data_IF_411471444420
#
_entry.id   IF_411471444420
#
_cell.length_a   1.000
_cell.length_b   1.000
_cell.length_c   1.000
_cell.angle_alpha   90.00
_cell.angle_beta   90.00
_cell.angle_gamma   90.00
#
_symmetry.space_group_name_H-M   'P 1'
#
loop_
_entity.id
_entity.type
_entity.pdbx_description
1 polymer ?
#
# COMPACT_ATOMS: atom_id res chain seq x y z
N UNK A 1 34.74 0.38 -20.73
CA UNK A 1 33.46 0.94 -20.67
C UNK A 1 33.53 1.69 -19.22
N UNK A 2 33.37 2.90 -19.43
CA UNK A 2 33.57 4.08 -18.09
C UNK A 2 31.97 3.68 -17.33
N UNK A 3 31.94 2.97 -16.12
CA UNK A 3 30.52 2.89 -15.16
C UNK A 3 30.47 4.37 -15.12
N UNK A 4 29.53 5.17 -15.17
CA UNK A 4 29.15 6.52 -14.97
C UNK A 4 28.71 6.07 -13.40
N UNK A 5 29.85 7.00 -12.48
CA UNK A 5 29.39 6.28 -11.22
C UNK A 5 27.86 7.58 -11.10
N UNK A 6 27.18 6.69 -10.36
CA UNK A 6 25.73 7.26 -10.24
C UNK A 6 26.29 8.10 -8.78
N UNK A 7 25.68 9.51 -9.03
CA UNK A 7 25.92 10.83 -7.74
C UNK A 7 24.85 10.08 -6.62
N UNK A 8 25.56 10.34 -5.76
CA UNK A 8 24.63 9.84 -4.30
C UNK A 8 23.55 10.66 -4.56
N UNK A 9 22.37 10.31 -3.89
CA UNK A 9 21.04 10.91 -3.88
C UNK A 9 20.57 11.88 -3.00
N UNK A 10 20.28 12.34 -3.11
CA UNK A 10 20.02 14.15 -2.31
C UNK A 10 18.94 13.76 -2.16
N UNK A 11 18.16 13.82 -1.49
CA UNK A 11 16.54 13.99 -0.75
C UNK A 11 16.34 15.27 -0.95
N UNK A 12 15.07 15.66 -1.97
CA UNK A 12 14.37 16.36 -2.50
C UNK A 12 15.03 17.05 -3.50
N UNK A 13 16.12 16.81 -4.19
CA UNK A 13 16.56 16.64 -5.83
C UNK A 13 16.31 16.35 -6.48
N UNK A 14 16.39 17.11 -7.95
CA UNK A 14 15.54 16.97 -9.65
C UNK A 14 14.97 15.25 -9.21
N UNK A 15 15.86 14.39 -9.27
CA UNK A 15 15.56 13.06 -9.30
C UNK A 15 14.33 12.55 -8.33
N UNK A 16 14.49 12.88 -6.95
CA UNK A 16 13.45 12.76 -6.02
C UNK A 16 12.13 13.44 -6.68
N UNK A 17 12.14 15.01 -7.05
CA UNK A 17 10.85 15.91 -7.50
C UNK A 17 10.32 15.62 -8.34
N UNK A 18 11.17 15.23 -9.62
CA UNK A 18 10.33 14.38 -10.76
C UNK A 18 9.93 13.15 -10.01
N UNK A 19 10.07 12.06 -9.74
CA UNK A 19 9.60 10.64 -8.55
C UNK A 19 8.22 10.80 -7.91
N UNK A 20 8.50 12.39 -7.32
CA UNK A 20 7.40 12.99 -6.46
C UNK A 20 6.31 13.61 -7.52
N UNK A 21 6.62 14.20 -8.42
CA UNK A 21 5.81 14.42 -9.84
C UNK A 21 5.15 13.15 -10.44
N UNK A 22 5.85 12.48 -10.65
CA UNK A 22 5.18 11.32 -11.33
C UNK A 22 4.29 10.42 -10.37
N UNK A 23 4.49 10.22 -9.08
CA UNK A 23 3.31 9.71 -8.04
C UNK A 23 2.28 10.65 -8.01
N UNK A 24 2.55 11.89 -8.47
CA UNK A 24 0.55 13.01 -8.09
C UNK A 24 0.30 12.66 -9.99
N UNK A 25 1.14 12.36 -10.73
CA UNK A 25 0.30 12.24 -12.01
C UNK A 25 -0.49 11.43 -12.05
N UNK A 26 0.54 10.37 -11.58
CA UNK A 26 -0.21 8.72 -11.49
C UNK A 26 -1.71 8.67 -10.73
N UNK A 27 -1.27 9.13 -9.47
CA UNK A 27 -2.63 8.76 -8.59
C UNK A 27 -3.98 9.81 -9.30
N UNK A 28 -3.42 11.25 -10.09
CA UNK A 28 -4.38 11.94 -10.67
C UNK A 28 -5.35 11.15 -11.65
N UNK A 29 -3.99 10.39 -12.57
CA UNK A 29 -5.18 10.23 -13.37
C UNK A 29 -5.82 8.44 -13.19
N UNK A 30 -5.42 7.45 -12.06
CA UNK A 30 -5.91 6.16 -11.51
C UNK A 30 -7.33 6.99 -10.90
N UNK A 31 -7.22 8.13 -10.77
CA UNK A 31 -8.22 8.46 -9.68
C UNK A 31 -9.83 9.30 -10.84
N UNK A 32 -9.12 9.45 -11.83
CA UNK A 32 -10.08 9.89 -13.22
C UNK A 32 -10.68 8.60 -13.57
N UNK A 33 -9.54 7.59 -14.49
CA UNK A 33 -9.71 6.39 -15.11
C UNK A 33 -10.84 5.86 -13.70
N UNK A 34 -10.81 5.45 -12.56
CA UNK A 34 -11.31 5.09 -11.52
C UNK A 34 -12.93 5.40 -11.54
N UNK A 35 -13.13 6.79 -11.65
CA UNK A 35 -14.29 7.35 -11.83
C UNK A 35 -15.35 7.27 -13.07
N UNK A 36 -14.54 6.73 -13.71
CA UNK A 36 -14.90 6.57 -15.46
C UNK A 36 -15.50 5.21 -16.00
N UNK A 37 -14.96 4.01 -14.99
CA UNK A 37 -14.63 2.64 -15.74
C UNK A 37 -14.69 2.08 -13.95
N UNK A 38 -15.27 3.03 -13.08
CA UNK A 38 -15.85 1.71 -11.65
C UNK A 38 -16.33 0.87 -11.51
N UNK A 39 -15.96 -0.40 -11.24
CA UNK A 39 -16.61 -1.96 -11.42
C UNK A 39 -16.92 -2.32 -12.48
N UNK A 40 -15.82 -1.57 -13.96
CA UNK A 40 -16.10 -2.45 -14.78
C UNK A 40 -15.25 -3.79 -15.33
N UNK A 41 -15.49 -4.50 -16.11
CA UNK A 41 -14.61 -5.47 -16.48
C UNK A 41 -13.47 -4.82 -17.12
N UNK A 42 -13.23 -3.99 -17.35
CA UNK A 42 -12.52 -3.12 -17.87
C UNK A 42 -11.03 -2.54 -16.94
N UNK A 43 -12.17 -2.16 -15.57
CA UNK A 43 -11.48 -1.85 -14.50
C UNK A 43 -10.52 -3.12 -13.80
N UNK A 44 -11.27 -4.33 -13.92
CA UNK A 44 -10.48 -5.64 -13.83
C UNK A 44 -9.38 -6.00 -14.48
N UNK A 45 -9.56 -6.08 -15.80
CA UNK A 45 -8.33 -6.31 -16.29
C UNK A 45 -6.89 -5.48 -16.14
N UNK A 46 -7.40 -4.09 -16.02
CA UNK A 46 -6.54 -3.14 -15.73
C UNK A 46 -5.53 -3.28 -14.47
N UNK A 47 -6.07 -3.74 -13.54
CA UNK A 47 -5.99 -4.22 -12.08
C UNK A 47 -4.96 -5.42 -12.08
N UNK A 48 -5.22 -6.47 -13.34
CA UNK A 48 -4.25 -7.88 -13.20
C UNK A 48 -2.56 -7.39 -14.18
N UNK A 49 -3.23 -6.25 -14.69
CA UNK A 49 -2.07 -5.36 -15.80
C UNK A 49 -1.40 -4.84 -14.35
N UNK A 50 -1.39 -4.06 -14.02
CA UNK A 50 -1.13 -3.59 -12.74
C UNK A 50 -0.45 -4.65 -11.61
N UNK A 51 -1.24 -5.60 -10.82
CA UNK A 51 -0.68 -6.69 -10.19
C UNK A 51 0.76 -7.24 -11.29
N UNK A 52 0.63 -7.64 -12.49
CA UNK A 52 1.98 -7.79 -13.23
C UNK A 52 2.92 -6.96 -13.19
N UNK A 53 2.62 -5.65 -13.65
CA UNK A 53 3.82 -4.49 -13.58
C UNK A 53 4.25 -4.40 -11.91
N UNK A 54 3.90 -4.62 -11.00
CA UNK A 54 4.26 -4.95 -9.47
C UNK A 54 5.36 -5.68 -9.09
N UNK A 55 5.12 -7.26 -9.77
CA UNK A 55 5.91 -8.61 -10.14
C UNK A 55 7.02 -8.14 -10.76
N UNK A 56 6.70 -7.59 -11.95
CA UNK A 56 8.23 -7.13 -13.13
C UNK A 56 8.62 -5.94 -12.64
N UNK A 57 8.50 -5.47 -11.21
CA UNK A 57 9.41 -4.45 -10.47
C UNK A 57 9.98 -5.19 -9.39
N UNK A 58 9.06 -5.80 -8.35
CA UNK A 58 9.32 -6.31 -6.69
C UNK A 58 10.22 -7.84 -7.42
N UNK A 59 10.02 -8.23 -8.32
CA UNK A 59 11.05 -9.73 -8.52
C UNK A 59 12.44 -9.01 -8.60
N UNK A 60 12.89 -8.33 -10.04
CA UNK A 60 13.81 -8.16 -10.24
C UNK A 60 14.68 -7.15 -9.00
N UNK A 61 13.70 -6.74 -8.48
CA UNK A 61 14.36 -5.88 -7.08
C UNK A 61 15.22 -6.93 -6.19
N UNK A 62 14.35 -7.77 -5.53
CA UNK A 62 14.58 -8.81 -5.07
C UNK A 62 15.28 -9.93 -5.33
N UNK A 63 15.77 -10.18 -6.71
CA UNK A 63 16.81 -10.99 -7.56
C UNK A 63 17.89 -10.26 -6.94
N UNK A 64 17.91 -8.74 -7.35
CA UNK A 64 19.32 -7.70 -7.37
C UNK A 64 19.93 -8.04 -5.93
N UNK A 65 19.07 -7.55 -4.67
CA UNK A 65 19.26 -7.73 -3.18
C UNK A 65 20.23 -8.84 -3.08
N UNK A 66 19.99 -10.72 -3.74
CA UNK A 66 20.24 -11.84 -3.35
C UNK A 66 21.57 -11.44 -4.26
N UNK A 67 21.92 -10.88 -4.88
CA UNK A 67 23.29 -10.77 -5.42
C UNK A 67 24.68 -10.38 -4.61
N UNK A 68 25.53 -11.15 -4.72
CA UNK A 68 26.59 -11.03 -3.59
C UNK A 68 27.35 -9.35 -3.66
N UNK A 69 26.58 -8.77 -4.86
CA UNK A 69 27.23 -7.72 -4.58
C UNK A 69 26.06 -6.40 -3.92
N UNK A 70 25.11 -6.58 -3.19
CA UNK A 70 24.39 -6.15 -2.95
C UNK A 70 23.71 -6.66 -1.60
N UNK A 71 24.24 -8.35 -1.24
CA UNK A 71 23.84 -8.93 0.23
C UNK A 71 23.68 -8.17 0.98
N UNK A 72 23.29 -7.44 2.00
CA UNK A 72 23.22 -7.39 3.06
C UNK A 72 22.25 -7.66 4.56
N UNK A 73 22.63 -8.69 5.02
CA UNK A 73 21.24 -9.68 6.23
C UNK A 73 20.65 -8.14 6.46
N UNK A 74 20.67 -7.02 6.55
CA UNK A 74 19.85 -5.76 6.99
C UNK A 74 18.77 -5.06 6.28
N UNK A 75 18.80 -5.72 4.71
CA UNK A 75 18.36 -5.25 3.86
C UNK A 75 17.84 -6.59 2.64
N UNK A 76 18.12 -7.57 3.09
CA UNK A 76 18.02 -8.80 1.42
C UNK A 76 16.98 -9.59 1.70
N UNK A 77 16.62 -9.64 3.04
CA UNK A 77 15.15 -10.64 3.17
C UNK A 77 14.04 -9.53 3.29
N UNK A 78 13.11 -9.86 2.20
CA UNK A 78 11.53 -9.18 1.99
C UNK A 78 11.15 -9.33 3.04
N UNK A 79 11.58 -9.03 4.41
CA UNK A 79 11.21 -8.30 5.85
C UNK A 79 10.65 -7.18 5.99
N UNK A 80 11.12 -5.87 5.17
CA UNK A 80 10.22 -4.90 5.12
C UNK A 80 9.09 -4.52 4.44
N UNK A 81 8.34 -3.78 5.68
CA UNK A 81 7.17 -3.48 5.26
C UNK A 81 6.11 -3.11 3.92
N UNK A 82 7.33 -2.96 3.24
CA UNK A 82 7.30 -2.33 1.45
C UNK A 82 7.27 -3.70 0.94
N UNK A 83 8.28 -4.12 1.21
CA UNK A 83 8.35 -5.63 0.26
C UNK A 83 7.16 -6.75 0.25
N UNK A 84 6.22 -6.28 1.49
CA UNK A 84 5.31 -7.09 2.04
C UNK A 84 3.84 -6.13 1.21
N UNK A 85 3.83 -5.04 1.11
CA UNK A 85 3.28 -3.94 0.98
C UNK A 85 2.98 -4.93 -1.10
N UNK A 86 3.95 -4.41 -1.22
CA UNK A 86 4.23 -5.14 -2.91
C UNK A 86 3.87 -6.69 -2.98
N UNK A 87 3.47 -7.45 -2.76
CA UNK A 87 3.07 -8.75 -2.57
C UNK A 87 1.42 -8.98 -2.22
N UNK A 88 1.35 -7.72 -1.07
CA UNK A 88 -0.54 -7.85 -1.05
C UNK A 88 -0.66 -6.99 -1.96
N UNK A 89 -0.39 -6.01 -2.49
CA UNK A 89 -0.81 -5.07 -3.32
C UNK A 89 -0.98 -6.21 -4.92
N UNK A 90 0.10 -7.09 -5.29
CA UNK A 90 -0.62 -7.90 -6.00
C UNK A 90 -1.59 -9.11 -5.99
N UNK A 91 -1.58 -9.55 -4.77
CA UNK A 91 -2.34 -10.45 -4.55
C UNK A 91 -3.73 -9.86 -4.16
N UNK A 92 -4.22 -8.69 -3.57
CA UNK A 92 -5.00 -7.91 -3.96
C UNK A 92 -5.20 -7.36 -5.40
N UNK A 93 -4.92 -6.88 -5.81
CA UNK A 93 -5.10 -6.68 -7.31
C UNK A 93 -5.31 -7.65 -8.01
N UNK A 94 -5.39 -8.90 -7.79
CA UNK A 94 -5.86 -10.48 -9.07
C UNK A 94 -6.87 -10.89 -8.08
N UNK A 95 -6.81 -11.38 -6.97
CA UNK A 95 -8.26 -11.79 -6.19
C UNK A 95 -9.09 -10.99 -5.15
N UNK A 96 -8.86 -9.48 -5.74
CA UNK A 96 -9.90 -8.48 -5.16
C UNK A 96 -10.41 -8.84 -3.42
N UNK A 97 -9.36 -9.60 -2.99
CA UNK A 97 -9.94 -9.80 -1.23
C UNK A 97 -10.28 -8.94 -0.95
N UNK A 98 -10.84 -8.41 0.20
CA UNK A 98 -11.03 -6.89 0.74
C UNK A 98 -10.24 -6.66 1.86
N UNK A 99 -10.10 -7.54 2.56
CA UNK A 99 -8.82 -7.73 3.70
C UNK A 99 -7.48 -7.81 3.09
N UNK A 100 -7.06 -8.28 1.92
CA UNK A 100 -5.45 -7.60 1.48
C UNK A 100 -5.82 -6.26 1.05
N UNK A 101 -7.01 -5.90 0.22
CA UNK A 101 -7.40 -4.82 -0.08
C UNK A 101 -7.00 -3.57 0.60
N UNK A 102 -7.97 -3.70 2.00
CA UNK A 102 -7.49 -2.81 2.87
C UNK A 102 -6.29 -2.80 3.73
N UNK A 103 -5.19 -3.86 3.32
CA UNK A 103 -4.00 -4.00 3.67
C UNK A 103 -2.97 -3.09 3.13
N UNK A 104 -3.09 -3.16 1.58
CA UNK A 104 -2.64 -2.60 0.63
C UNK A 104 -2.97 -0.62 0.45
N UNK A 105 -4.10 -0.75 0.81
CA UNK A 105 -4.39 0.79 1.64
C UNK A 105 -3.62 1.39 2.47
N UNK A 106 -3.92 0.87 3.21
CA UNK A 106 -3.10 1.39 4.68
C UNK A 106 -1.94 1.39 4.61
N UNK A 107 -1.19 0.11 4.02
CA UNK A 107 0.09 0.04 4.02
C UNK A 107 0.95 1.53 2.52
N UNK A 108 -0.18 1.06 1.50
CA UNK A 108 0.31 1.92 0.56
C UNK A 108 0.14 3.58 0.61
N UNK A 109 -0.67 3.56 1.53
CA UNK A 109 -0.96 5.38 1.82
C UNK A 109 -0.20 6.15 3.18
N UNK A 110 0.29 5.01 3.20
CA UNK A 110 1.17 5.29 4.80
C UNK A 110 2.58 5.17 4.94
N UNK A 111 2.62 3.72 5.52
CA UNK A 111 4.22 3.64 5.05
C UNK A 111 4.76 3.24 3.88
N UNK A 112 4.74 3.24 3.08
CA UNK A 112 5.29 3.14 1.43
C UNK A 112 5.40 4.96 1.00
N UNK A 113 4.39 5.62 1.76
CA UNK A 113 4.21 7.12 1.32
C UNK A 113 5.53 7.54 2.18
N UNK A 114 5.63 7.22 3.17
CA UNK A 114 6.98 7.37 4.34
C UNK A 114 8.46 7.46 3.86
N UNK A 115 8.47 6.01 2.91
CA UNK A 115 9.56 5.72 2.26
C UNK A 115 9.61 6.73 0.80
N UNK A 116 8.59 6.77 0.81
CA UNK A 116 9.05 8.16 -0.55
C UNK A 116 9.27 9.88 -0.15
N UNK A 117 8.36 10.17 0.97
CA UNK A 117 9.12 11.37 1.40
C UNK A 117 10.24 11.37 2.08
N UNK A 118 11.09 10.05 2.82
CA UNK A 118 11.87 10.17 3.46
C UNK A 118 13.07 8.66 2.90
N UNK A 119 13.50 8.90 1.74
CA UNK A 119 13.96 7.87 1.05
C UNK A 119 15.29 7.43 1.50
N UNK A 120 15.46 5.66 1.87
CA UNK A 120 16.81 5.98 2.61
C UNK A 120 17.32 5.29 1.56
N UNK A 121 17.83 5.61 0.28
CA UNK A 121 19.06 5.50 -1.23
C UNK A 121 20.40 6.47 -1.21
N UNK A 122 21.03 5.45 -1.29
CA UNK A 122 22.21 5.63 -1.24
C UNK A 122 22.72 6.14 -3.01
N UNK A 123 22.20 5.93 -3.50
CA UNK A 123 22.88 6.28 -5.18
C UNK A 123 22.05 7.01 -6.08
N UNK A 124 21.55 7.94 -6.95
CA UNK A 124 21.09 8.78 -7.83
C UNK A 124 20.28 7.73 -8.95
N UNK A 125 19.61 8.58 -9.78
CA UNK A 125 19.42 7.83 -11.46
C UNK A 125 20.81 7.96 -12.23
N UNK A 126 20.88 7.04 -12.96
CA UNK A 126 20.60 5.98 -13.20
C UNK A 126 20.88 4.77 -12.70
N UNK A 127 21.57 4.55 -11.15
CA UNK A 127 21.36 3.46 -10.55
C UNK A 127 20.08 2.24 -10.55
N UNK A 128 20.26 0.89 -10.81
CA UNK A 128 18.85 0.21 -10.95
C UNK A 128 18.56 -0.08 -9.71
N UNK A 129 18.79 0.29 -8.42
CA UNK A 129 18.21 -0.01 -6.94
C UNK A 129 17.47 1.28 -7.08
N UNK A 130 17.64 2.98 -7.66
CA UNK A 130 17.14 3.60 -7.69
C UNK A 130 15.65 3.65 -8.04
N UNK A 131 16.08 3.02 -9.46
CA UNK A 131 14.90 2.75 -10.74
C UNK A 131 13.81 2.05 -9.94
N UNK A 132 14.19 1.03 -9.81
CA UNK A 132 13.59 -0.12 -8.98
C UNK A 132 12.55 0.16 -7.72
N UNK A 133 13.50 0.68 -7.07
CA UNK A 133 12.61 1.65 -5.42
C UNK A 133 11.63 2.22 -5.91
N UNK A 134 12.00 2.89 -6.10
CA UNK A 134 11.24 4.28 -7.10
C UNK A 134 9.73 3.41 -8.17
N UNK A 135 9.90 2.57 -8.72
CA UNK A 135 9.45 1.73 -9.11
C UNK A 135 8.00 0.96 -8.38
N UNK A 136 8.78 0.35 -7.64
CA UNK A 136 8.04 -0.61 -6.46
C UNK A 136 7.55 0.55 -5.89
N UNK A 137 7.55 1.22 -5.14
CA UNK A 137 6.71 2.40 -4.02
C UNK A 137 5.70 3.16 -5.00
N UNK A 138 6.08 3.63 -6.15
CA UNK A 138 5.08 4.70 -7.04
C UNK A 138 3.85 3.46 -7.39
N UNK A 139 4.01 2.38 -7.71
CA UNK A 139 3.03 1.14 -8.00
C UNK A 139 2.73 1.01 -6.83
N UNK A 140 3.06 0.56 -5.67
CA UNK A 140 1.67 -0.01 -4.24
C UNK A 140 1.18 1.30 -3.87
N UNK A 141 1.71 2.19 -4.13
CA UNK A 141 0.66 3.49 -3.38
C UNK A 141 -0.46 3.71 -4.85
N UNK A 142 0.02 3.82 -6.11
CA UNK A 142 -0.99 3.73 -7.02
C UNK A 142 -2.08 2.04 -6.92
N UNK A 143 -1.44 1.37 -6.46
CA UNK A 143 -2.37 0.22 -6.64
C UNK A 143 -3.46 0.36 -5.46
N UNK A 144 -2.86 0.67 -4.18
CA UNK A 144 -3.48 1.19 -3.42
C UNK A 144 -5.08 2.12 -3.89
N UNK A 145 -4.60 2.96 -4.45
CA UNK A 145 -5.57 4.32 -5.24
C UNK A 145 -6.82 3.50 -5.98
N UNK A 146 -6.04 2.53 -6.60
CA UNK A 146 -6.61 1.83 -8.17
C UNK A 146 -7.66 0.95 -7.14
N UNK A 147 -7.19 0.09 -6.27
CA UNK A 147 -8.51 -0.43 -5.95
C UNK A 147 -9.16 0.20 -4.93
N UNK A 148 -9.28 1.23 -4.16
CA UNK A 148 -10.56 1.78 -3.82
C UNK A 148 -11.22 2.68 -4.89
N UNK A 149 -10.59 3.18 -5.75
CA UNK A 149 -11.24 4.14 -6.78
C UNK A 149 -11.65 3.83 -7.89
N UNK A 150 -11.15 2.93 -8.05
CA UNK A 150 -11.81 1.90 -9.52
C UNK A 150 -12.30 0.76 -9.35
N UNK A 151 -11.93 -0.05 -8.41
CA UNK A 151 -12.62 -1.36 -8.11
C UNK A 151 -13.23 -1.09 -6.81
N UNK A 152 -13.52 0.17 -5.88
CA UNK A 152 -14.89 0.46 -4.80
C UNK A 152 -14.40 -0.66 -3.85
N UNK A 153 -12.95 -0.96 -3.86
CA UNK A 153 -12.65 -1.52 -2.02
C UNK A 153 -12.33 -1.02 -1.01
N UNK A 154 -12.54 -0.23 -0.56
CA UNK A 154 -12.62 0.54 0.21
C UNK A 154 -12.51 0.00 1.46
N UNK A 155 -11.99 0.51 2.23
CA UNK A 155 -12.21 -0.24 4.01
C UNK A 155 -13.74 -0.18 4.46
N UNK A 156 -13.67 -0.58 5.57
CA UNK A 156 -14.22 -0.76 7.22
C UNK A 156 -13.69 -1.04 8.10
N UNK A 157 -14.88 -1.00 9.43
CA UNK A 157 -13.94 -0.94 10.51
C UNK A 157 -13.51 -2.31 10.60
N UNK A 158 -14.21 -3.33 10.28
CA UNK A 158 -13.61 -4.91 9.99
C UNK A 158 -12.35 -4.99 9.85
N UNK A 159 -12.04 -4.69 8.40
CA UNK A 159 -10.92 -4.14 7.98
C UNK A 159 -9.87 -3.90 8.20
N UNK A 160 -9.99 -2.51 8.96
CA UNK A 160 -9.11 -1.78 9.76
C UNK A 160 -8.81 -2.52 11.12
N UNK A 161 -9.47 -3.19 11.45
CA UNK A 161 -9.11 -4.64 12.54
C UNK A 161 -8.47 -5.26 12.61
N UNK A 162 -8.90 -6.04 11.33
CA UNK A 162 -7.92 -6.47 10.58
C UNK A 162 -6.29 -6.57 10.02
N UNK A 163 -6.25 -5.13 9.42
CA UNK A 163 -5.22 -4.54 9.06
C UNK A 163 -4.24 -4.31 10.71
N UNK A 164 -4.64 -3.57 11.74
CA UNK A 164 -3.73 -3.78 12.76
C UNK A 164 -3.52 -4.96 13.26
N UNK A 165 -4.18 -6.10 13.08
CA UNK A 165 -3.69 -7.01 13.72
C UNK A 165 -2.95 -7.91 12.95
N UNK A 166 -2.79 -7.80 11.70
CA UNK A 166 -1.78 -8.52 10.68
C UNK A 166 -0.13 -7.45 10.77
N UNK A 167 -0.61 -6.08 11.00
CA UNK A 167 0.76 -5.47 11.01
C UNK A 167 1.47 -5.55 12.31
N UNK A 168 0.51 -5.53 13.46
CA UNK A 168 0.95 -6.18 14.99
C UNK A 168 1.98 -7.51 15.14
N UNK A 169 1.41 -8.28 14.38
CA UNK A 169 1.63 -9.57 14.19
C UNK A 169 3.06 -9.58 13.18
N UNK A 170 3.38 -9.11 12.70
CA UNK A 170 4.22 -8.68 11.27
C UNK A 170 5.40 -7.82 12.45
N UNK A 171 5.11 -6.50 13.36
CA UNK A 171 5.92 -5.81 13.94
C UNK A 171 6.49 -6.73 15.34
N UNK A 172 5.87 -7.97 15.83
CA UNK A 172 6.39 -8.52 16.57
C UNK A 172 6.95 -10.09 16.38
N UNK A 173 6.97 -10.59 15.09
CA UNK A 173 7.95 -11.66 14.43
C UNK A 173 8.91 -11.05 13.77
N UNK A 174 9.53 -9.71 12.90
CA UNK A 174 9.96 -8.85 12.81
C UNK A 174 10.89 -8.52 14.06
N UNK A 175 10.44 -7.96 15.02
CA UNK A 175 11.08 -7.59 16.15
C UNK A 175 11.73 -8.80 16.91
N UNK A 176 11.31 -9.83 16.95
CA UNK A 176 12.04 -11.17 17.63
C UNK A 176 13.27 -11.27 16.37
N UNK A 177 13.29 -11.82 15.06
CA UNK A 177 14.09 -11.91 14.45
C UNK A 177 14.63 -11.08 14.32
N UNK A 178 14.82 -9.69 14.44
CA UNK A 178 15.84 -8.30 14.55
C UNK A 178 16.73 -8.78 16.03
N UNK A 179 16.27 -9.06 16.87
CA UNK A 179 17.10 -9.19 18.23
C UNK A 179 18.06 -10.28 17.79
N UNK A 180 17.43 -11.65 17.71
CA UNK A 180 18.06 -12.87 16.97
C UNK A 180 18.91 -12.69 15.68
N UNK A 181 18.49 -12.02 15.11
CA UNK A 181 19.90 -11.74 13.80
C UNK A 181 20.70 -10.40 13.97
N UNK A 182 20.25 -9.59 14.65
CA UNK A 182 21.19 -8.50 14.83
C UNK A 182 20.83 -7.63 13.57
N UNK A 183 19.63 -7.78 13.29
CA UNK A 183 19.44 -6.70 12.25
C UNK A 183 18.32 -5.90 12.87
N UNK A 184 17.54 -5.03 11.87
CA UNK A 184 17.04 -3.51 12.30
C UNK A 184 15.83 -3.73 11.06
N UNK A 185 14.82 -4.33 10.35
CA UNK A 185 13.79 -4.38 9.58
C UNK A 185 12.88 -3.99 10.27
N UNK A 186 12.19 -3.42 9.65
CA UNK A 186 10.65 -1.99 9.87
C UNK A 186 11.45 -1.04 10.69
N UNK A 187 13.13 -0.92 11.34
CA UNK A 187 13.24 0.10 12.27
C UNK A 187 12.30 -0.12 13.47
N UNK A 188 12.37 -1.41 14.07
CA UNK A 188 11.84 -1.96 15.25
C UNK A 188 12.84 -1.50 16.09
N UNK A 189 13.75 -2.03 16.46
CA UNK A 189 15.19 -1.82 17.33
C UNK A 189 16.16 -1.06 17.39
N UNK A 190 16.08 -0.07 15.80
CA UNK A 190 16.39 1.76 16.61
C UNK A 190 16.24 2.50 15.21
N UNK A 191 15.78 3.97 15.05
CA UNK A 191 15.89 4.43 14.38
C UNK A 191 16.95 4.50 13.28
N UNK A 192 16.57 4.24 11.48
CA UNK A 192 17.54 4.48 10.79
C UNK A 192 18.20 5.86 11.18
N UNK A 193 19.56 5.53 10.07
CA UNK A 193 20.67 6.64 10.25
C UNK A 193 20.36 8.09 10.09
N UNK A 194 19.47 8.12 8.66
CA UNK A 194 19.20 9.28 8.27
C UNK A 194 18.20 10.19 9.25
N UNK A 195 17.81 11.20 8.96
CA UNK A 195 16.69 11.72 9.31
C UNK A 195 15.22 11.59 9.12
N UNK A 196 14.50 11.38 9.84
CA UNK A 196 13.00 10.80 9.42
C UNK A 196 11.56 11.13 10.62
N UNK A 197 10.84 10.78 10.39
CA UNK A 197 9.90 11.72 10.79
C UNK A 197 10.10 10.63 12.34
N UNK A 198 10.77 9.35 12.27
CA UNK A 198 10.86 9.34 14.12
C UNK A 198 11.23 9.41 14.52
N UNK A 199 12.30 10.62 14.37
CA UNK A 199 12.81 11.64 15.13
C UNK A 199 11.67 12.42 16.14
N UNK A 200 10.55 12.42 15.51
CA UNK A 200 9.90 13.60 16.36
C UNK A 200 8.90 12.52 17.32
N UNK A 201 9.16 11.44 17.54
CA UNK A 201 8.70 10.53 18.03
C UNK A 201 9.16 9.94 19.75
N UNK A 202 10.28 10.37 19.83
CA UNK A 202 10.84 10.20 21.03
C UNK A 202 12.30 9.14 20.81
N UNK A 203 12.84 8.85 22.09
CA UNK A 203 13.76 7.81 21.93
C UNK A 203 13.14 6.34 21.77
N UNK A 204 14.09 4.94 21.88
CA UNK A 204 13.66 3.79 21.69
C UNK A 204 13.74 3.45 23.07
N UNK A 205 12.26 2.62 23.67
CA UNK A 205 11.33 2.32 22.55
C UNK A 205 10.18 3.03 22.92
N UNK A 206 10.02 4.36 23.05
CA UNK A 206 9.16 5.08 23.00
C UNK A 206 8.21 5.63 21.42
N UNK A 207 9.28 6.17 20.89
CA UNK A 207 8.92 6.22 19.27
C UNK A 207 8.34 4.86 18.74
N UNK A 208 8.69 3.38 18.57
CA UNK A 208 8.07 2.11 18.51
C UNK A 208 6.12 2.59 18.75
N UNK A 209 6.09 3.02 20.24
CA UNK A 209 4.83 3.02 20.84
C UNK A 209 4.15 3.73 20.41
N UNK A 210 4.54 5.24 20.03
CA UNK A 210 4.51 6.60 19.46
C UNK A 210 3.66 6.60 18.18
N UNK A 211 4.52 5.57 17.53
CA UNK A 211 4.29 5.26 15.61
C UNK A 211 3.33 4.58 15.74
N UNK A 212 3.05 3.25 16.71
CA UNK A 212 1.47 2.59 16.89
C UNK A 212 0.32 3.31 16.73
N UNK A 213 0.92 4.15 18.41
CA UNK A 213 -0.65 4.99 18.38
C UNK A 213 -0.75 6.26 17.05
N UNK A 214 0.53 6.33 16.26
CA UNK A 214 -0.19 7.46 15.35
C UNK A 214 -0.96 6.54 14.41
N UNK A 215 -0.31 5.80 13.66
CA UNK A 215 -0.25 5.20 12.71
C UNK A 215 -1.94 4.46 12.58
N UNK A 216 -2.10 3.56 13.91
CA UNK A 216 -3.94 3.60 14.29
C UNK A 216 -4.49 4.76 14.00
N UNK A 217 -4.21 5.51 14.70
CA UNK A 217 -5.40 7.27 14.74
C UNK A 217 -5.73 7.50 13.38
N UNK A 218 -4.38 7.34 12.60
CA UNK A 218 -4.15 8.00 10.97
C UNK A 218 -5.22 6.46 10.33
N UNK A 219 -5.10 5.71 10.32
CA UNK A 219 -5.74 4.30 10.13
C UNK A 219 -7.15 4.70 9.87
N UNK A 220 -7.77 4.94 11.32
CA UNK A 220 -8.88 5.27 11.65
C UNK A 220 -9.81 6.69 10.89
N UNK A 221 -8.50 7.52 11.01
CA UNK A 221 -8.76 8.59 9.80
C UNK A 221 -9.45 8.37 8.56
N UNK A 222 -8.55 7.65 8.08
CA UNK A 222 -8.75 7.19 6.45
C UNK A 222 -9.85 6.38 6.49
N UNK A 223 -10.48 5.88 7.40
CA UNK A 223 -11.40 4.71 7.27
C UNK A 223 -12.56 5.33 7.24
N UNK A 224 -13.14 6.27 8.10
CA UNK A 224 -13.83 6.87 8.53
C UNK A 224 -14.76 7.12 7.64
N UNK A 225 -14.01 7.83 6.44
CA UNK A 225 -15.04 8.69 4.82
C UNK A 225 -15.89 7.08 4.57
N UNK A 226 -15.01 6.14 4.25
CA UNK A 226 -15.26 4.68 3.46
C UNK A 226 -16.87 4.24 4.50
N UNK A 227 -16.46 4.43 5.96
CA UNK A 227 -17.09 3.29 6.84
C UNK A 227 -18.74 4.02 6.72
N UNK A 228 -18.49 5.41 6.39
CA UNK A 228 -19.97 6.38 6.90
C UNK A 228 -20.81 6.15 4.92
N UNK A 229 -19.97 5.95 4.08
CA UNK A 229 -20.62 5.47 2.70
C UNK A 229 -21.55 4.33 2.68
N UNK A 230 -20.36 3.32 3.43
CA UNK A 230 -21.51 1.97 3.20
C UNK A 230 -22.89 2.49 4.34
N UNK A 231 -22.74 2.47 5.19
CA UNK A 231 -24.14 2.88 6.17
C UNK A 231 -25.12 3.50 5.28
N UNK A 232 -24.74 4.88 4.77
CA UNK A 232 -25.77 5.30 4.22
C UNK A 232 -26.33 4.44 2.92
N UNK A 233 -25.72 3.81 1.98
CA UNK A 233 -26.14 2.60 1.52
C UNK A 233 -26.71 1.67 1.96
N UNK A 234 -26.88 1.27 2.99
CA UNK A 234 -27.54 -0.06 3.63
C UNK A 234 -28.99 0.73 4.26
N UNK A 235 -28.74 1.74 4.49
CA UNK A 235 -30.33 2.70 5.13
C UNK A 235 -31.15 3.20 3.92
N UNK A 236 -30.68 2.94 2.89
CA UNK A 236 -31.66 3.51 1.62
C UNK A 236 -32.60 2.10 1.34
N UNK A 237 -34.10 2.44 1.29
CA UNK A 237 -35.18 1.11 1.26
C UNK A 237 -34.63 0.72 -0.09
N UNK A 238 -34.58 -0.60 -0.49
CA UNK A 238 -34.77 -0.78 -1.92
C UNK A 238 -36.49 -0.69 -2.19
N UNK A 239 -36.78 0.56 -3.19
CA UNK A 239 -38.01 0.89 -3.09
C UNK A 239 -38.49 -0.06 -4.37
N UNK A 240 -38.16 -1.57 -4.41
CA UNK A 240 -38.36 -2.62 -5.50
C UNK A 240 -39.55 -3.22 -4.58
N UNK A 241 -40.16 -3.15 -3.71
CA UNK A 241 -41.31 -3.70 -2.86
C UNK A 241 -42.69 -2.84 -2.78
N UNK A 242 -43.00 -1.80 -3.45
CA UNK A 242 -44.11 -1.06 -3.44
C UNK A 242 -44.67 -1.31 -4.95
N UNK A 243 -44.69 -2.35 -5.49
CA UNK A 243 -45.08 -2.38 -7.11
C UNK A 243 -45.40 -3.85 -7.23
N UNK A 244 -46.10 -4.71 -6.46
CA UNK A 244 -46.62 -5.81 -6.40
C UNK A 244 -48.14 -5.43 -6.47
N UNK A 245 -48.80 -5.84 -7.87
CA UNK A 245 -50.24 -5.55 -7.77
C UNK A 245 -50.77 -7.11 -6.98
N UNK A 246 -51.95 -6.24 -6.37
CA UNK A 246 -53.03 -7.69 -5.66
C UNK A 246 -53.43 -8.35 -7.04
N UNK A 247 -52.99 -9.86 -5.85
CA UNK A 247 -53.20 -10.58 -6.98
C UNK A 247 -54.63 -10.94 -7.46
N UNK A 248 -54.94 -10.66 -8.66
CA UNK A 248 -56.53 -10.68 -8.83
C UNK A 248 -57.29 -12.04 -8.38
N UNK A 249 -58.70 -12.19 -7.88
CA UNK A 249 -59.11 -13.48 -7.16
C UNK A 249 -59.65 -14.12 -8.88
N UNK A 250 -59.02 -14.87 -9.41
CA UNK A 250 -59.84 -15.87 -10.06
C UNK A 250 -61.22 -16.11 -10.03
N UNK A 251 -62.12 -16.16 -10.45
CA UNK A 251 -64.09 -16.00 -9.94
C UNK A 251 -63.78 -17.76 -10.51
N UNK A 252 -64.22 -18.83 -9.35
CA UNK A 252 -64.65 -20.09 -9.82
C UNK A 252 -65.67 -20.44 -10.87
N UNK A 253 -65.26 -21.42 -11.50
CA UNK A 253 -66.30 -21.59 -12.77
C UNK A 253 -67.01 -22.83 -12.19
N UNK A 254 -68.26 -23.08 -12.10
CA UNK A 254 -69.22 -23.67 -12.09
C UNK A 254 -68.98 -25.23 -13.37
#
# INVERSE_FOLDING_TARGET
>A
MGTLAADRFEAYGPSHQGALLLLLVGVVAIVLFGRRHRCTPLAERWGRTMAAAVLAVTVPLQVLYFTPEYWDLDKTLPLQLCDLASGVAVYALWTRRRWAAALTYFWGLTLTSQAIVTPDLAADFPDPIFVLFWAMHLLVVWAAVYLVWALGLGPDWKRYRTALAITAAWAVTVYVFNVVAGTNYGYLNAKPSAASALDLLGPWPWYVLNEIIVVAAFWALITWPWARRSRAADVTPRSTDAARPPASSRPARR
#
